data_IF_046481712056
#
_entry.id   IF_046481712056
#
_cell.length_a   1.000
_cell.length_b   1.000
_cell.length_c   1.000
_cell.angle_alpha   90.00
_cell.angle_beta   90.00
_cell.angle_gamma   90.00
#
_symmetry.space_group_name_H-M   'P 1'
#
loop_
_entity.id
_entity.type
_entity.pdbx_description
1 polymer ?
#
# COMPACT_ATOMS: atom_id res chain seq x y z
N UNK A 1 -6.88 8.10 -1.99
CA UNK A 1 -7.38 9.09 -1.23
C UNK A 1 -6.56 9.84 -0.40
N UNK A 2 -6.50 11.17 -0.74
CA UNK A 2 -5.49 12.27 -0.15
C UNK A 2 -6.17 13.13 0.35
N UNK A 3 -6.86 12.53 1.76
CA UNK A 3 -7.98 13.01 2.53
C UNK A 3 -7.30 14.52 2.96
N UNK A 4 -5.91 14.10 3.62
CA UNK A 4 -4.46 15.22 4.13
C UNK A 4 -3.90 15.76 3.28
N UNK A 5 -3.82 15.74 2.28
CA UNK A 5 -2.87 15.99 0.97
C UNK A 5 -1.91 14.14 0.52
N UNK A 6 -0.67 14.46 0.14
CA UNK A 6 0.12 13.47 -0.25
C UNK A 6 0.90 13.25 0.46
N UNK A 7 1.53 12.43 0.84
CA UNK A 7 2.74 11.66 1.40
C UNK A 7 3.57 12.00 0.27
N UNK A 8 5.13 11.31 0.38
CA UNK A 8 5.84 10.13 -0.49
C UNK A 8 5.44 9.63 -1.83
N UNK A 9 5.81 9.46 -3.04
CA UNK A 9 6.52 10.64 -3.31
C UNK A 9 6.53 11.76 -3.70
N UNK A 10 4.97 12.37 -3.88
CA UNK A 10 4.45 13.53 -4.68
C UNK A 10 4.34 14.90 -3.05
N UNK A 11 4.48 14.93 -2.16
CA UNK A 11 5.03 15.64 -1.14
C UNK A 11 3.98 17.16 -1.24
N UNK A 12 2.78 16.96 -1.61
CA UNK A 12 1.48 17.16 -1.85
C UNK A 12 0.59 17.66 -0.57
N UNK A 13 0.71 18.62 0.02
CA UNK A 13 -0.12 19.10 1.32
C UNK A 13 -1.59 19.32 0.72
N UNK A 14 -1.53 20.46 -0.81
CA UNK A 14 -2.78 20.82 -1.09
C UNK A 14 -3.52 19.85 -2.26
N UNK A 15 -2.89 18.59 -2.11
CA UNK A 15 -3.39 17.51 -2.76
C UNK A 15 -5.01 17.34 -2.00
N UNK A 16 -6.20 17.03 -2.41
CA UNK A 16 -7.46 16.07 -1.90
C UNK A 16 -7.80 15.12 -2.55
N UNK A 17 -8.97 14.27 -1.79
CA UNK A 17 -9.07 13.02 -2.23
C UNK A 17 -9.96 13.22 -3.71
N UNK A 18 -9.84 12.42 -4.48
CA UNK A 18 -10.63 12.33 -5.50
C UNK A 18 -11.46 11.15 -6.47
N UNK A 19 -12.29 11.55 -7.09
CA UNK A 19 -13.31 10.25 -7.19
C UNK A 19 -13.54 10.47 -8.68
N UNK A 20 -13.54 9.86 -10.23
CA UNK A 20 -13.10 10.32 -11.13
C UNK A 20 -13.79 9.38 -12.28
N UNK A 21 -14.10 9.36 -13.30
CA UNK A 21 -14.70 8.40 -14.41
C UNK A 21 -16.00 7.94 -13.86
N UNK A 22 -16.91 8.58 -12.99
CA UNK A 22 -17.91 7.70 -12.48
C UNK A 22 -19.00 8.34 -14.07
N UNK A 23 -19.74 7.11 -14.56
CA UNK A 23 -20.64 7.30 -15.60
C UNK A 23 -22.63 6.55 -14.85
N UNK A 24 -23.43 6.53 -15.79
CA UNK A 24 -24.59 6.22 -15.10
C UNK A 24 -24.17 4.58 -14.90
N UNK A 25 -23.44 3.55 -15.09
CA UNK A 25 -23.20 2.18 -14.70
C UNK A 25 -22.69 2.49 -13.97
N UNK A 26 -22.20 3.36 -12.87
CA UNK A 26 -21.56 3.78 -11.78
C UNK A 26 -22.04 3.32 -10.70
N UNK A 27 -22.00 1.73 -9.95
CA UNK A 27 -22.91 1.91 -8.85
C UNK A 27 -21.57 1.59 -7.07
N UNK A 28 -22.06 1.63 -5.95
CA UNK A 28 -21.34 1.11 -4.76
C UNK A 28 -20.42 0.53 -5.11
N UNK A 29 -19.94 -0.77 -5.83
CA UNK A 29 -19.35 -1.85 -5.27
C UNK A 29 -18.11 -0.97 -6.52
N UNK A 30 -18.47 -0.46 -7.57
CA UNK A 30 -17.23 0.26 -8.55
C UNK A 30 -16.24 1.34 -7.33
N UNK A 31 -17.31 1.86 -6.76
CA UNK A 31 -16.58 2.77 -5.80
C UNK A 31 -15.98 2.52 -4.60
N UNK A 32 -16.10 0.87 -4.15
CA UNK A 32 -15.50 0.35 -2.82
C UNK A 32 -14.43 -0.29 -3.81
N UNK A 33 -14.32 -0.82 -4.39
CA UNK A 33 -13.49 -1.49 -5.54
C UNK A 33 -11.83 -0.34 -5.76
N UNK A 34 -12.83 0.97 -6.52
CA UNK A 34 -11.37 1.81 -6.85
C UNK A 34 -10.84 2.31 -5.64
N UNK A 35 -11.65 2.30 -4.41
CA UNK A 35 -10.73 2.58 -2.59
C UNK A 35 -9.76 1.35 -2.94
N UNK A 36 -9.97 0.03 -2.64
CA UNK A 36 -8.86 -0.72 -2.71
C UNK A 36 -7.86 -0.24 -3.35
N UNK A 37 -7.83 -0.28 -4.85
CA UNK A 37 -7.56 -0.14 -5.81
C UNK A 37 -6.25 1.30 -5.83
N UNK A 38 -6.55 2.13 -4.79
CA UNK A 38 -6.50 3.43 -4.97
C UNK A 38 -5.47 3.38 -3.52
N UNK A 39 -5.39 2.37 -2.83
CA UNK A 39 -5.00 1.99 -1.03
C UNK A 39 -3.62 1.34 -1.83
N UNK A 40 -3.93 0.35 -3.05
CA UNK A 40 -2.67 -0.85 -3.38
C UNK A 40 -1.72 0.15 -4.32
N UNK A 41 -2.66 1.02 -4.76
CA UNK A 41 -1.58 2.05 -5.90
C UNK A 41 -0.74 3.01 -5.21
N UNK A 42 -1.25 3.76 -3.99
CA UNK A 42 -1.01 4.22 -3.30
C UNK A 42 0.60 3.40 -2.48
N UNK A 43 0.63 2.36 -1.78
CA UNK A 43 1.78 1.45 -1.89
C UNK A 43 2.87 1.18 -2.78
N UNK A 44 2.46 1.09 -3.76
CA UNK A 44 3.04 0.62 -4.75
C UNK A 44 4.31 1.86 -5.35
N UNK A 45 3.43 3.12 -5.53
CA UNK A 45 3.74 4.49 -5.42
C UNK A 45 5.24 4.49 -4.20
N UNK A 46 4.94 4.14 -2.82
CA UNK A 46 5.84 4.43 -2.32
C UNK A 46 7.15 2.93 -2.31
N UNK A 47 6.68 2.11 -2.81
CA UNK A 47 7.31 1.08 -3.03
C UNK A 47 8.50 1.17 -4.02
N UNK A 48 8.32 1.47 -5.45
CA UNK A 48 9.08 1.92 -5.93
C UNK A 48 10.06 3.10 -5.81
N UNK A 49 9.84 3.68 -5.20
CA UNK A 49 10.24 5.23 -4.05
C UNK A 49 11.55 4.80 -3.63
N UNK A 50 11.28 3.43 -2.60
CA UNK A 50 12.42 3.08 -1.96
C UNK A 50 13.12 1.81 -2.18
N UNK A 51 12.81 1.14 -3.82
CA UNK A 51 13.39 0.54 -4.59
C UNK A 51 14.78 1.41 -5.73
N UNK A 52 14.13 2.53 -5.73
CA UNK A 52 15.02 3.51 -6.84
C UNK A 52 16.31 4.39 -5.81
N UNK A 53 15.82 4.57 -4.68
CA UNK A 53 16.70 4.85 -3.47
C UNK A 53 17.60 3.82 -2.55
N UNK A 54 17.29 2.28 -2.78
CA UNK A 54 17.69 1.51 -2.17
C UNK A 54 18.44 0.68 -3.06
N UNK A 55 18.75 0.99 -5.24
CA UNK A 55 19.04 0.37 -5.76
C UNK A 55 18.85 -0.95 -5.80
N UNK A 56 17.89 -1.25 -5.55
CA UNK A 56 17.34 -2.90 -5.51
C UNK A 56 15.94 -3.17 -6.12
N UNK A 57 15.26 -4.16 -6.13
CA UNK A 57 13.89 -4.47 -6.04
C UNK A 57 13.45 -5.23 -4.57
N UNK A 58 12.89 -5.28 -4.57
CA UNK A 58 11.78 -5.87 -3.30
C UNK A 58 11.46 -7.25 -4.23
N UNK A 59 11.63 -8.15 -3.37
CA UNK A 59 11.28 -9.65 -3.89
C UNK A 59 9.85 -10.06 -3.37
N UNK A 60 9.52 -9.57 -2.20
CA UNK A 60 8.24 -9.61 -1.44
C UNK A 60 7.60 -8.45 -0.70
N UNK A 61 6.52 -8.36 -0.44
CA UNK A 61 6.20 -7.47 0.35
C UNK A 61 5.39 -8.24 1.60
N UNK A 62 6.15 -7.82 3.02
CA UNK A 62 5.44 -8.39 4.02
C UNK A 62 4.47 -6.98 4.94
N UNK A 63 3.17 -7.41 5.24
CA UNK A 63 2.10 -6.29 4.97
C UNK A 63 1.47 -7.01 7.58
N UNK A 64 0.89 -5.79 7.27
CA UNK A 64 0.48 -5.83 8.77
C UNK A 64 -0.49 -4.56 9.37
N UNK A 65 -1.34 -5.04 10.04
CA UNK A 65 -2.06 -4.31 10.74
C UNK A 65 -3.77 -4.58 9.70
N UNK A 66 -4.61 -3.92 10.78
CA UNK A 66 -6.20 -4.59 10.60
C UNK A 66 -6.82 -4.80 9.10
N UNK A 67 -6.23 -3.94 8.49
CA UNK A 67 -6.36 -3.63 7.03
C UNK A 67 -6.03 -4.70 6.20
N UNK A 68 -4.95 -5.55 6.66
CA UNK A 68 -5.00 -6.51 5.72
C UNK A 68 -5.42 -8.10 6.23
N UNK A 69 -6.49 -7.94 7.33
CA UNK A 69 -7.60 -8.74 6.71
C UNK A 69 -8.25 -9.05 5.99
N UNK A 70 -8.31 -7.60 5.20
CA UNK A 70 -9.30 -7.86 3.86
C UNK A 70 -8.06 -8.54 2.49
N UNK A 71 -8.45 -9.93 2.50
CA UNK A 71 -8.01 -10.96 1.41
C UNK A 71 -7.90 -10.38 0.22
N UNK A 72 -9.33 -9.61 -0.61
CA UNK A 72 -9.15 -8.47 -1.06
C UNK A 72 -8.09 -7.52 -1.95
N UNK A 73 -8.07 -6.49 -0.86
CA UNK A 73 -7.14 -5.61 -0.85
C UNK A 73 -5.60 -6.05 -0.80
N UNK A 74 -5.03 -7.35 -0.30
CA UNK A 74 -3.95 -7.95 -0.30
C UNK A 74 -4.24 -8.88 -1.80
N UNK A 75 -4.86 -9.22 -2.31
CA UNK A 75 -4.85 -10.13 -3.51
C UNK A 75 -4.42 -8.81 -4.40
N UNK A 76 -5.12 -7.61 -4.91
CA UNK A 76 -4.69 -6.37 -5.28
C UNK A 76 -3.59 -5.67 -5.13
N UNK A 77 -3.15 -5.29 -3.74
CA UNK A 77 -1.81 -5.07 -3.71
C UNK A 77 -1.28 -6.29 -4.36
N UNK A 78 -1.14 -7.41 -4.37
CA UNK A 78 0.00 -8.01 -4.85
C UNK A 78 0.29 -7.75 -6.58
N UNK A 79 -1.17 -8.21 -7.50
CA UNK A 79 -1.59 -7.67 -8.90
C UNK A 79 -0.77 -6.37 -9.13
N UNK A 80 -1.28 -5.38 -8.08
CA UNK A 80 -0.45 -4.15 -8.73
C UNK A 80 0.73 -4.21 -9.02
N UNK A 81 1.27 -4.84 -7.65
CA UNK A 81 3.12 -4.89 -7.40
C UNK A 81 3.73 -5.81 -8.44
N UNK A 82 3.04 -6.60 -8.92
CA UNK A 82 3.31 -7.98 -9.67
C UNK A 82 3.92 -8.77 -8.70
N UNK A 83 4.56 -8.95 -7.47
CA UNK A 83 4.92 -9.44 -6.81
C UNK A 83 4.53 -10.08 -5.52
N UNK A 84 5.09 -11.25 -4.50
CA UNK A 84 3.82 -11.53 -3.49
C UNK A 84 3.85 -10.45 -2.21
N UNK A 85 2.36 -10.92 -1.76
CA UNK A 85 2.48 -9.83 -0.82
C UNK A 85 2.08 -11.04 0.56
N UNK A 86 2.62 -11.20 1.71
CA UNK A 86 2.80 -11.69 2.49
C UNK A 86 2.02 -10.96 4.16
N UNK A 87 1.01 -12.22 4.67
CA UNK A 87 0.36 -11.55 5.67
C UNK A 87 0.38 -13.33 6.64
N UNK A 88 1.50 -11.74 8.15
CA UNK A 88 1.71 -12.70 9.06
C UNK A 88 0.16 -13.48 9.79
N UNK A 89 0.73 -14.43 10.67
CA UNK A 89 -0.36 -14.85 11.54
C UNK A 89 -1.08 -13.88 12.54
N UNK A 90 -0.09 -13.03 12.92
CA UNK A 90 -0.14 -12.07 14.09
C UNK A 90 -0.21 -10.42 13.04
N UNK A 91 -2.02 -10.00 13.01
CA UNK A 91 -1.78 -8.82 12.54
C UNK A 91 -1.30 -7.71 13.27
N UNK A 92 -1.49 -8.05 14.39
CA UNK A 92 -1.03 -6.79 15.26
C UNK A 92 0.92 -6.99 15.67
N UNK A 93 1.81 -6.53 14.62
CA UNK A 93 3.10 -6.79 14.47
C UNK A 93 3.94 -5.57 15.64
N UNK A 94 3.08 -4.41 15.86
CA UNK A 94 3.45 -3.59 16.64
C UNK A 94 3.58 -4.26 18.07
N UNK A 95 2.50 -4.71 18.85
CA UNK A 95 3.18 -5.45 20.16
C UNK A 95 4.15 -6.65 20.40
N UNK A 96 4.03 -7.52 19.00
CA UNK A 96 4.53 -8.52 18.77
C UNK A 96 6.05 -8.28 19.00
N UNK A 97 6.70 -7.01 17.88
CA UNK A 97 7.68 -6.34 18.29
C UNK A 97 8.58 -6.17 18.99
N UNK A 98 7.47 -5.19 19.97
CA UNK A 98 8.23 -5.31 21.17
C UNK A 98 8.39 -6.22 22.00
N UNK A 99 7.57 -7.61 22.07
CA UNK A 99 7.44 -8.63 22.74
C UNK A 99 8.72 -9.43 22.17
N UNK A 100 9.05 -9.09 20.68
CA UNK A 100 10.07 -10.13 20.92
C UNK A 100 11.08 -9.64 20.96
N UNK A 101 11.72 -7.90 21.06
CA UNK A 101 13.10 -7.20 21.53
C UNK A 101 12.79 -8.00 23.31
N UNK A 102 12.18 -7.53 24.06
CA UNK A 102 12.07 -7.95 24.96
C UNK A 102 12.84 -9.56 25.30
N UNK A 103 12.02 -9.93 24.25
CA UNK A 103 12.93 -11.56 24.45
C UNK A 103 14.18 -11.52 24.07
N UNK A 104 14.25 -10.76 22.98
CA UNK A 104 16.08 -11.02 22.69
C UNK A 104 16.72 -10.27 23.90
N UNK A 105 16.53 -9.36 24.85
CA UNK A 105 16.88 -8.66 25.97
C UNK A 105 16.79 -9.35 27.31
N UNK A 106 15.76 -10.22 27.23
CA UNK A 106 16.07 -11.57 28.19
C UNK A 106 16.50 -12.78 27.89
N UNK A 107 17.50 -12.74 26.42
CA UNK A 107 18.44 -14.21 26.41
C UNK A 107 16.87 -15.12 25.65
N UNK A 108 15.52 -15.16 25.67
CA UNK A 108 14.71 -15.99 25.19
C UNK A 108 15.10 -16.49 23.72
N UNK A 109 15.93 -15.10 22.72
CA UNK A 109 15.91 -15.19 21.57
C UNK A 109 17.57 -15.12 21.06
N UNK A 110 18.19 -15.80 20.57
CA UNK A 110 19.90 -15.58 20.65
C UNK A 110 19.86 -14.39 19.52
N UNK A 111 19.19 -14.10 18.91
CA UNK A 111 19.51 -12.93 17.74
C UNK A 111 18.56 -12.63 17.16
N UNK A 112 18.21 -11.63 16.17
CA UNK A 112 17.58 -11.15 15.37
C UNK A 112 17.30 -11.79 14.26
N UNK A 113 17.91 -13.19 13.75
CA UNK A 113 17.69 -14.44 13.10
C UNK A 113 16.50 -15.42 13.60
N UNK A 114 17.06 -15.73 14.83
CA UNK A 114 16.04 -16.46 15.67
C UNK A 114 14.39 -15.45 15.60
N UNK A 115 14.62 -14.44 15.97
CA UNK A 115 13.34 -13.84 16.11
C UNK A 115 12.83 -13.45 14.84
N UNK A 116 13.56 -13.33 13.41
CA UNK A 116 13.02 -13.34 11.88
C UNK A 116 12.24 -14.55 12.31
N UNK A 117 13.18 -16.32 12.41
CA UNK A 117 12.82 -17.56 11.95
C UNK A 117 11.35 -17.77 12.66
N UNK A 118 10.82 -17.09 13.99
CA UNK A 118 9.93 -16.94 14.63
C UNK A 118 8.70 -16.36 14.02
N UNK A 119 9.10 -15.67 13.20
CA UNK A 119 7.98 -14.75 12.54
C UNK A 119 6.83 -15.98 11.35
N UNK A 120 5.78 -16.22 11.73
CA UNK A 120 4.87 -17.10 11.21
C UNK A 120 4.11 -16.53 10.15
N UNK A 121 4.37 -16.88 8.59
CA UNK A 121 3.42 -16.50 7.29
C UNK A 121 2.01 -17.10 7.53
N UNK A 122 1.09 -16.30 7.42
CA UNK A 122 -0.44 -17.52 7.64
C UNK A 122 -0.53 -17.64 6.13
N UNK A 123 -0.27 -16.21 5.01
CA UNK A 123 -0.92 -16.64 4.01
C UNK A 123 0.05 -16.11 2.96
N UNK A 124 0.27 -16.14 1.75
CA UNK A 124 1.08 -15.37 0.83
C UNK A 124 0.09 -15.25 -0.55
N UNK A 125 0.11 -14.08 -0.88
CA UNK A 125 -1.14 -13.57 -2.46
C UNK A 125 -0.20 -13.12 -2.99
N UNK A 126 -0.49 -14.57 -4.56
CA UNK A 126 0.57 -14.22 -5.64
C UNK A 126 -0.34 -13.58 -6.33
N UNK A 127 0.82 -12.66 -7.51
CA UNK A 127 0.10 -12.06 -8.71
C UNK A 127 -0.30 -12.68 -9.56
N UNK A 128 -1.75 -12.48 -9.85
CA UNK A 128 -2.68 -13.46 -10.87
C UNK A 128 -2.81 -12.20 -12.24
N UNK A 129 -2.73 -10.90 -12.17
CA UNK A 129 -3.07 -10.43 -13.18
C UNK A 129 -1.64 -9.60 -14.18
N UNK A 130 -2.27 -9.75 -15.21
CA UNK A 130 -1.41 -9.69 -16.56
C UNK A 130 -0.43 -8.21 -16.68
N UNK A 131 0.40 -8.25 -16.80
CA UNK A 131 1.30 -7.43 -16.52
C UNK A 131 0.62 -6.35 -17.49
N UNK A 132 0.00 -6.50 -18.81
CA UNK A 132 -1.06 -5.43 -19.16
C UNK A 132 -1.76 -4.51 -18.65
N UNK A 133 -2.80 -5.69 -17.96
CA UNK A 133 -3.87 -4.84 -16.95
C UNK A 133 -3.25 -3.70 -15.52
N UNK A 134 -1.97 -4.56 -14.70
CA UNK A 134 -1.37 -3.50 -13.97
C UNK A 134 -0.83 -2.32 -14.67
N UNK A 135 -0.33 -2.51 -15.77
CA UNK A 135 -0.05 -1.37 -16.45
C UNK A 135 -1.12 0.16 -16.99
N UNK A 136 -2.13 -0.53 -17.25
CA UNK A 136 -3.31 0.17 -17.56
C UNK A 136 -3.76 1.10 -16.13
N UNK A 137 -3.84 -0.20 -15.18
CA UNK A 137 -4.00 0.19 -13.61
C UNK A 137 -3.42 1.67 -13.40
N UNK A 138 -2.21 1.24 -13.41
CA UNK A 138 -0.37 2.32 -12.73
C UNK A 138 -1.34 3.49 -13.57
N UNK A 139 -1.28 3.39 -15.36
CA UNK A 139 -1.34 4.52 -16.05
C UNK A 139 -2.83 5.68 -15.35
N UNK A 140 -3.77 4.96 -15.19
CA UNK A 140 -5.07 5.89 -14.63
C UNK A 140 -5.07 6.13 -13.19
N UNK A 141 -4.47 5.37 -12.64
CA UNK A 141 -3.69 6.26 -11.01
C UNK A 141 -3.17 7.25 -11.01
N UNK A 142 -1.46 7.17 -11.68
CA UNK A 142 -0.86 8.47 -12.43
C UNK A 142 -1.64 9.95 -12.54
N UNK A 143 -2.71 9.27 -13.66
CA UNK A 143 -3.66 10.13 -14.41
C UNK A 143 -4.60 10.82 -13.39
N UNK A 144 -4.96 10.38 -12.27
CA UNK A 144 -5.72 10.74 -11.32
C UNK A 144 -5.26 11.54 -10.14
N UNK A 145 -3.78 10.94 -9.98
CA UNK A 145 -2.97 11.84 -8.89
C UNK A 145 -2.62 12.80 -9.65
N UNK A 146 -2.07 13.71 -10.85
CA UNK A 146 -1.86 14.35 -11.34
C UNK A 146 -3.23 15.78 -11.14
N UNK A 147 -4.41 15.24 -11.14
CA UNK A 147 -5.75 15.67 -11.66
C UNK A 147 -6.15 16.43 -9.92
N UNK A 148 -5.47 15.48 -8.84
CA UNK A 148 -6.10 15.51 -7.35
C UNK A 148 -4.88 16.69 -6.64
N UNK A 149 -3.69 16.91 -7.41
CA UNK A 149 -2.19 18.12 -7.15
C UNK A 149 -2.91 19.20 -7.00
N UNK A 150 -2.65 20.14 -6.11
CA UNK A 150 -2.68 21.29 -5.93
C UNK A 150 -4.26 22.25 -5.78
N UNK A 151 -5.58 21.23 -5.08
CA UNK A 151 -6.28 21.14 -5.30
C UNK A 151 -6.88 22.38 -4.81
N UNK A 152 -6.61 22.13 -3.19
CA UNK A 152 -6.56 23.59 -2.34
C UNK A 152 -5.53 24.02 -2.03
N UNK A 153 -5.57 25.07 -3.49
CA UNK A 153 -4.50 26.20 -3.66
C UNK A 153 -5.10 27.24 -2.49
N UNK A 154 -3.68 27.88 -2.25
CA UNK A 154 -3.72 29.08 -1.67
C UNK A 154 -5.06 29.96 -1.86
N UNK A 155 -5.38 30.69 -0.70
CA UNK A 155 -6.89 31.74 -0.83
C UNK A 155 -5.96 32.96 -1.78
N UNK A 156 -6.53 33.08 -3.19
CA UNK A 156 -5.98 34.03 -3.96
C UNK A 156 -7.06 33.25 -5.45
N UNK A 157 -6.86 32.29 -5.80
CA UNK A 157 -7.83 31.83 -7.26
C UNK A 157 -8.98 31.39 -7.58
N UNK A 158 -10.00 32.06 -6.22
CA UNK A 158 -11.64 32.51 -6.85
C UNK A 158 -11.75 33.75 -5.97
N UNK A 159 -11.05 34.94 -7.02
CA UNK A 159 -11.52 36.17 -7.15
C UNK A 159 -12.07 36.40 -8.75
#
# INVERSE_FOLDING_TARGET
PALTGLGAPHWDPQARGLIIGLSRATHRGHVARAALEAIACSVADVVECMEADAGRSLDRLRVDGGATANDLLLQIQADVLGRPVDRPAVLETTALGAALLAGMATGLYADAQAVAAARLVARSFLPTAAAATRQRLRDRWNEAVSRSRGWAAAPGRNA
#
